data_IF_422157716738
#
_entry.id   IF_422157716738
#
_cell.length_a   1.000
_cell.length_b   1.000
_cell.length_c   1.000
_cell.angle_alpha   90.00
_cell.angle_beta   90.00
_cell.angle_gamma   90.00
#
_symmetry.space_group_name_H-M   'P 1'
#
loop_
_entity.id
_entity.type
_entity.pdbx_description
1 polymer ?
#
# COMPACT_ATOMS: atom_id res chain seq x y z
N UNK A 1 -9.53 14.26 0.07
CA UNK A 1 -9.39 15.98 -0.39
C UNK A 1 -9.81 16.30 -1.18
N UNK A 2 -8.24 15.98 -2.17
CA UNK A 2 -9.06 16.46 -3.86
C UNK A 2 -9.86 15.97 -5.05
N UNK A 3 -10.52 14.52 -4.15
CA UNK A 3 -11.98 14.37 -5.12
C UNK A 3 -13.10 15.09 -4.82
N UNK A 4 -12.92 15.90 -3.14
CA UNK A 4 -14.15 16.61 -2.84
C UNK A 4 -14.10 18.18 -3.88
N UNK A 5 -12.53 18.44 -4.16
CA UNK A 5 -12.43 19.60 -5.47
C UNK A 5 -12.71 19.25 -6.76
N UNK A 6 -12.17 18.04 -7.13
CA UNK A 6 -12.16 17.75 -8.43
C UNK A 6 -12.68 16.25 -8.46
N UNK A 7 -14.12 16.17 -9.10
CA UNK A 7 -14.00 14.68 -9.28
C UNK A 7 -13.35 14.00 -10.43
N UNK A 8 -12.68 14.82 -11.19
CA UNK A 8 -12.14 13.59 -12.48
C UNK A 8 -10.92 13.40 -12.09
N UNK A 9 -10.57 13.05 -10.85
CA UNK A 9 -9.00 11.93 -10.18
C UNK A 9 -9.84 10.45 -10.01
N UNK A 10 -11.14 10.51 -9.87
CA UNK A 10 -12.13 9.43 -9.79
C UNK A 10 -12.34 8.91 -11.13
N UNK A 11 -12.02 9.69 -12.38
CA UNK A 11 -13.04 9.25 -13.79
C UNK A 11 -11.80 8.12 -14.59
N UNK A 12 -11.08 8.06 -14.38
CA UNK A 12 -10.40 6.72 -14.78
C UNK A 12 -9.71 5.41 -14.36
N UNK A 13 -10.03 5.15 -13.60
CA UNK A 13 -9.74 3.83 -13.06
C UNK A 13 -9.15 2.72 -14.15
N UNK A 14 -7.81 2.40 -13.36
CA UNK A 14 -6.69 1.46 -14.13
C UNK A 14 -6.53 0.27 -14.17
N UNK A 15 -7.48 -0.08 -12.76
CA UNK A 15 -7.72 -1.67 -12.67
C UNK A 15 -8.85 -1.79 -11.80
N UNK A 16 -9.41 -2.89 -11.64
CA UNK A 16 -10.79 -3.69 -10.58
C UNK A 16 -10.52 -2.67 -9.27
N UNK A 17 -9.47 -2.93 -8.62
CA UNK A 17 -9.30 -2.33 -7.20
C UNK A 17 -9.41 -0.90 -7.87
N UNK A 18 -8.78 -0.28 -8.43
CA UNK A 18 -9.18 1.59 -8.45
C UNK A 18 -10.39 1.72 -8.91
N UNK A 19 -11.33 0.76 -9.57
CA UNK A 19 -12.47 0.70 -9.90
C UNK A 19 -13.49 0.71 -8.65
N UNK A 20 -13.24 -0.43 -7.72
CA UNK A 20 -13.87 -0.37 -6.38
C UNK A 20 -13.58 0.35 -5.21
N UNK A 21 -12.40 1.14 -5.76
CA UNK A 21 -11.83 2.28 -4.66
C UNK A 21 -12.56 3.87 -5.25
N UNK A 22 -12.75 4.23 -6.10
CA UNK A 22 -13.32 5.21 -6.82
C UNK A 22 -15.16 5.10 -6.78
N UNK A 23 -15.86 4.04 -6.78
CA UNK A 23 -16.88 3.37 -6.57
C UNK A 23 -17.06 4.19 -5.12
N UNK A 24 -16.73 3.40 -4.22
CA UNK A 24 -16.30 4.19 -2.59
C UNK A 24 -16.29 5.42 -2.31
N UNK A 25 -15.14 5.89 -2.59
CA UNK A 25 -15.21 7.29 -2.67
C UNK A 25 -16.12 8.13 -3.57
N UNK A 26 -16.99 7.88 -4.13
CA UNK A 26 -18.02 8.64 -4.81
C UNK A 26 -19.06 8.18 -4.05
N UNK A 27 -19.04 7.37 -3.51
CA UNK A 27 -20.55 6.95 -2.46
C UNK A 27 -20.28 7.82 -1.20
N UNK A 28 -18.82 7.94 -0.94
CA UNK A 28 -18.83 8.62 0.37
C UNK A 28 -19.21 10.01 0.53
N UNK A 29 -18.57 11.30 -0.74
CA UNK A 29 -18.96 11.99 -1.39
C UNK A 29 -20.25 12.09 -1.65
N UNK A 30 -21.12 11.61 -1.76
CA UNK A 30 -23.02 11.73 -1.91
C UNK A 30 -23.52 11.98 -0.83
N UNK A 31 -22.66 11.31 0.56
CA UNK A 31 -23.28 11.23 1.34
C UNK A 31 -22.83 12.97 2.86
N UNK A 32 -21.51 12.79 2.31
CA UNK A 32 -20.46 13.96 3.30
C UNK A 32 -19.61 14.53 1.75
N UNK A 33 -20.15 15.83 1.29
CA UNK A 33 -19.00 16.41 0.36
C UNK A 33 -17.67 16.59 0.93
N UNK A 34 -17.83 16.27 2.42
CA UNK A 34 -16.44 17.12 3.31
C UNK A 34 -15.79 15.96 3.74
N UNK A 35 -16.18 14.69 3.67
CA UNK A 35 -15.76 13.74 4.38
C UNK A 35 -14.41 13.37 4.72
N UNK A 36 -13.36 13.51 3.84
CA UNK A 36 -12.23 12.81 3.73
C UNK A 36 -11.00 14.41 3.91
N UNK A 37 -11.83 15.67 4.10
CA UNK A 37 -11.17 16.74 4.74
C UNK A 37 -11.12 17.22 5.89
N UNK A 38 -12.12 16.86 6.48
CA UNK A 38 -12.58 16.76 7.74
C UNK A 38 -11.73 16.05 8.74
N UNK A 39 -11.14 14.81 8.00
CA UNK A 39 -10.61 13.89 8.76
C UNK A 39 -9.40 13.91 8.78
N UNK A 40 -9.15 14.19 7.27
CA UNK A 40 -7.19 14.91 7.18
C UNK A 40 -6.90 15.61 7.36
N UNK A 41 -7.45 16.72 8.39
CA UNK A 41 -7.08 17.68 9.20
C UNK A 41 -6.64 17.35 10.40
N UNK A 42 -7.33 15.85 11.15
CA UNK A 42 -7.10 15.69 12.57
C UNK A 42 -5.79 14.38 12.24
N UNK A 43 -5.14 14.31 11.70
CA UNK A 43 -4.28 13.29 11.26
C UNK A 43 -3.05 13.76 11.81
N UNK A 44 -2.36 13.37 13.05
CA UNK A 44 -1.48 13.75 13.35
C UNK A 44 0.15 13.29 12.75
N UNK A 45 -0.18 11.89 11.91
CA UNK A 45 1.52 11.64 11.48
C UNK A 45 0.60 10.37 11.18
N UNK A 46 1.65 9.69 10.32
CA UNK A 46 1.68 7.98 9.88
C UNK A 46 2.37 7.11 10.00
N UNK A 47 2.41 5.96 10.11
CA UNK A 47 4.20 5.07 10.75
C UNK A 47 4.02 3.78 9.57
N UNK A 48 4.77 3.84 8.67
CA UNK A 48 4.53 2.91 7.17
C UNK A 48 5.40 1.89 7.25
N UNK A 49 5.05 0.70 6.82
CA UNK A 49 5.44 -0.34 7.28
C UNK A 49 6.27 -0.90 5.77
N UNK A 50 5.71 -1.15 5.06
CA UNK A 50 5.96 -1.47 3.54
C UNK A 50 6.38 -0.81 2.53
N UNK A 51 7.60 -1.58 1.91
CA UNK A 51 8.23 -0.56 0.75
C UNK A 51 7.43 -0.42 -0.27
N UNK A 52 6.65 -0.24 -0.58
CA UNK A 52 5.49 -0.19 -1.79
C UNK A 52 4.85 1.53 -0.92
N UNK A 53 4.64 1.22 0.24
CA UNK A 53 3.73 2.22 1.44
C UNK A 53 4.60 3.77 1.19
N UNK A 54 5.75 2.92 1.45
CA UNK A 54 7.02 4.26 2.20
C UNK A 54 7.26 4.90 0.58
N UNK A 55 7.20 3.97 -0.65
CA UNK A 55 7.68 4.81 -1.85
C UNK A 55 6.72 6.10 -2.55
N UNK A 56 5.16 5.62 -1.81
CA UNK A 56 4.06 6.39 -2.17
C UNK A 56 4.36 7.88 -1.29
N UNK A 57 4.56 7.54 0.12
CA UNK A 57 4.96 8.69 1.18
C UNK A 57 6.14 9.43 0.23
N UNK A 58 7.15 9.37 -0.28
CA UNK A 58 8.13 9.74 -0.61
C UNK A 58 7.74 10.55 -2.51
N UNK A 59 7.16 10.09 -2.33
CA UNK A 59 6.45 10.25 -3.99
C UNK A 59 5.01 11.61 -3.79
N UNK A 60 4.54 11.47 -2.78
CA UNK A 60 3.61 12.90 -1.72
C UNK A 60 4.74 13.93 -1.44
N UNK A 61 5.85 13.62 -1.01
CA UNK A 61 6.08 14.54 -0.05
C UNK A 61 7.22 15.07 -1.03
N UNK A 62 7.67 14.85 -2.23
CA UNK A 62 8.58 15.00 -3.66
C UNK A 62 7.34 16.06 -4.28
N UNK A 63 6.03 15.95 -4.25
CA UNK A 63 4.83 16.54 -5.00
C UNK A 63 4.43 17.79 -3.86
N UNK A 64 4.92 17.90 -2.66
CA UNK A 64 4.21 18.55 -1.70
C UNK A 64 2.74 18.22 -1.24
N UNK A 65 2.14 17.05 -1.76
CA UNK A 65 0.90 16.76 -1.12
C UNK A 65 0.72 16.05 0.12
N UNK A 66 1.82 15.73 1.10
CA UNK A 66 2.09 14.96 2.03
C UNK A 66 1.54 16.21 2.82
N UNK A 67 0.35 15.95 3.65
CA UNK A 67 -0.15 16.57 4.49
C UNK A 67 -0.11 16.44 6.23
N UNK A 68 0.82 15.39 6.79
CA UNK A 68 1.37 15.23 8.03
C UNK A 68 2.81 14.35 7.99
N UNK A 69 3.50 14.56 9.04
CA UNK A 69 4.87 13.88 9.16
C UNK A 69 4.33 12.27 8.95
N UNK A 70 5.21 11.81 8.25
CA UNK A 70 5.18 10.36 8.10
C UNK A 70 6.82 9.37 8.77
N UNK A 71 6.99 8.26 9.21
CA UNK A 71 7.80 7.61 9.59
C UNK A 71 7.76 6.55 8.90
N UNK A 72 8.80 6.38 8.44
CA UNK A 72 9.39 5.20 7.12
C UNK A 72 9.58 4.13 8.23
N UNK A 73 8.99 3.41 8.75
CA UNK A 73 9.25 2.17 9.45
C UNK A 73 10.19 1.06 8.79
N UNK A 74 9.57 0.90 7.76
CA UNK A 74 10.13 -0.18 6.72
C UNK A 74 11.68 -0.26 7.38
N UNK A 75 12.20 1.14 6.70
CA UNK A 75 13.85 0.96 6.24
C UNK A 75 14.68 1.00 8.04
N UNK A 76 13.80 0.81 9.20
CA UNK A 76 14.59 0.38 9.86
C UNK A 76 14.87 -1.29 10.34
N UNK A 77 16.17 -1.37 10.79
CA UNK A 77 17.13 -2.10 10.23
C UNK A 77 16.63 -3.75 11.20
N UNK A 78 15.92 -3.28 11.75
CA UNK A 78 15.11 -4.63 12.96
C UNK A 78 13.72 -5.13 11.74
N UNK A 79 13.11 -3.88 11.32
CA UNK A 79 12.24 -4.40 9.96
C UNK A 79 12.75 -4.19 8.56
N UNK A 80 13.48 -3.82 7.84
CA UNK A 80 13.61 -4.36 6.92
C UNK A 80 14.67 -5.69 6.52
N UNK A 81 15.41 -6.14 7.53
CA UNK A 81 16.42 -6.82 7.32
C UNK A 81 15.94 -8.45 8.11
N UNK A 82 14.81 -8.21 8.96
CA UNK A 82 14.16 -9.19 9.77
C UNK A 82 13.03 -9.67 8.72
N UNK A 83 11.85 -8.75 8.75
CA UNK A 83 10.47 -9.26 8.18
C UNK A 83 11.14 -9.57 6.69
N UNK A 84 11.32 -8.74 6.17
CA UNK A 84 10.71 -8.80 3.86
C UNK A 84 12.15 -9.95 3.95
N UNK A 85 13.17 -9.98 4.68
CA UNK A 85 14.19 -11.10 4.40
C UNK A 85 13.94 -12.85 5.18
N UNK A 86 13.78 -12.68 6.71
CA UNK A 86 13.72 -13.91 7.26
C UNK A 86 12.17 -14.34 6.95
N UNK A 87 11.18 -13.23 7.33
CA UNK A 87 10.06 -13.58 7.06
C UNK A 87 9.31 -14.53 5.97
N UNK A 88 9.93 -13.53 4.74
CA UNK A 88 9.21 -13.95 3.35
C UNK A 88 10.07 -15.67 3.49
N UNK A 89 11.24 -16.09 4.25
CA UNK A 89 12.10 -17.13 3.69
C UNK A 89 11.12 -18.63 4.61
N UNK A 90 10.64 -17.92 5.45
CA UNK A 90 9.89 -19.17 6.45
C UNK A 90 8.30 -18.88 5.64
N UNK A 91 7.88 -17.93 5.30
CA UNK A 91 6.07 -18.11 4.87
C UNK A 91 5.76 -18.04 3.49
N UNK A 92 6.91 -17.71 2.83
CA UNK A 92 6.72 -18.68 1.11
C UNK A 92 6.28 -19.38 0.30
N UNK A 93 7.74 -20.63 0.89
CA UNK A 93 7.16 -21.81 0.55
C UNK A 93 6.11 -22.59 1.72
N UNK A 94 5.98 -22.33 2.84
CA UNK A 94 4.35 -22.72 4.07
C UNK A 94 3.38 -21.80 2.66
N UNK A 95 2.75 -21.17 2.31
CA UNK A 95 1.81 -20.53 1.57
C UNK A 95 1.87 -21.95 0.42
N UNK A 96 3.12 -22.17 -0.33
CA UNK A 96 2.87 -22.69 -1.67
C UNK A 96 2.44 -24.44 -1.03
N UNK A 97 3.13 -25.10 0.13
CA UNK A 97 2.30 -26.33 0.50
C UNK A 97 1.29 -26.36 0.71
N UNK A 98 0.73 -25.53 1.60
CA UNK A 98 -0.78 -25.56 2.32
C UNK A 98 -1.73 -25.19 0.96
N UNK A 99 -1.19 -24.50 0.07
CA UNK A 99 -2.02 -24.28 -1.59
C UNK A 99 -2.21 -25.74 -2.07
N UNK A 100 -0.65 -26.24 -2.13
CA UNK A 100 -0.65 -27.45 -3.13
C UNK A 100 0.05 -28.69 -3.00
N UNK A 101 0.50 -28.60 -1.79
CA UNK A 101 0.60 -29.60 -1.28
C UNK A 101 1.96 -30.18 -1.88
N UNK A 102 2.69 -29.71 -2.97
CA UNK A 102 3.89 -29.61 -4.02
C UNK A 102 4.99 -29.96 -3.49
N UNK A 103 5.98 -31.33 -3.78
CA UNK A 103 6.93 -31.46 -4.03
C UNK A 103 7.81 -30.20 -4.59
N UNK A 104 8.84 -29.70 -3.03
CA UNK A 104 10.33 -28.50 -4.02
C UNK A 104 11.17 -29.29 -4.64
N UNK A 105 11.57 -30.14 -3.60
CA UNK A 105 12.68 -30.90 -4.34
C UNK A 105 12.72 -31.06 -5.75
N UNK A 106 13.75 -30.96 -6.57
CA UNK A 106 13.73 -31.35 -7.84
C UNK A 106 13.11 -30.75 -8.60
N UNK A 107 12.70 -29.56 -8.42
CA UNK A 107 11.71 -28.59 -9.52
C UNK A 107 12.79 -27.21 -9.85
N UNK A 108 12.84 -26.77 -10.68
CA UNK A 108 12.50 -25.31 -10.73
C UNK A 108 12.12 -24.41 -10.39
N UNK A 109 12.35 -23.61 -10.03
CA UNK A 109 11.58 -21.96 -9.63
C UNK A 109 12.18 -21.12 -10.02
N UNK A 110 11.69 -20.01 -10.82
CA UNK A 110 11.99 -18.71 -11.20
C UNK A 110 11.79 -17.82 -9.53
N UNK A 111 12.77 -16.86 -9.29
CA UNK A 111 12.05 -15.83 -8.27
C UNK A 111 12.77 -14.29 -8.95
N UNK A 112 11.78 -13.72 -9.15
CA UNK A 112 11.47 -12.33 -9.82
C UNK A 112 12.22 -11.16 -9.22
N UNK A 113 12.99 -10.74 -8.61
CA UNK A 113 13.24 -9.74 -7.96
C UNK A 113 14.54 -10.25 -6.97
N UNK A 114 15.58 -9.88 -6.51
CA UNK A 114 16.56 -10.07 -5.07
C UNK A 114 16.58 -9.01 -4.17
N UNK A 115 16.03 -7.92 -4.18
CA UNK A 115 16.21 -7.14 -3.23
C UNK A 115 15.77 -7.32 -2.02
#
# INVERSE_FOLDING_TARGET
ARAEQDLAVLAKPGSEEETILFAAIKAKLATDPSWYSTRLAQIKGVTEETTTGVHRLYQMHARGELKFPAINVNDSVTKSKIDNLYGCRESLVDGIKRATDVMIAGKIAVVCGYG
#
